data_IF_815526914997
#
_entry.id   IF_815526914997
#
_cell.length_a   1.000
_cell.length_b   1.000
_cell.length_c   1.000
_cell.angle_alpha   90.00
_cell.angle_beta   90.00
_cell.angle_gamma   90.00
#
_symmetry.space_group_name_H-M   'P 1'
#
loop_
_entity.id
_entity.type
_entity.pdbx_description
1 polymer ?
#
# COMPACT_ATOMS: atom_id res chain seq x y z
N UNK A 1 -17.01 -2.88 -34.21
CA UNK A 1 -16.79 -4.26 -34.91
C UNK A 1 -17.53 -5.08 -35.17
N UNK A 2 -19.03 -5.16 -34.37
CA UNK A 2 -20.52 -5.67 -35.06
C UNK A 2 -20.70 -5.22 -36.68
N UNK A 3 -21.29 -4.10 -36.58
CA UNK A 3 -21.28 -3.93 -37.71
C UNK A 3 -20.53 -3.60 -39.21
N UNK A 4 -19.35 -4.75 -38.58
CA UNK A 4 -18.28 -4.99 -39.85
C UNK A 4 -18.30 -6.66 -40.44
N UNK A 5 -19.28 -6.98 -39.57
CA UNK A 5 -19.60 -8.66 -39.41
C UNK A 5 -20.53 -9.05 -40.71
N UNK A 6 -20.93 -10.37 -41.30
CA UNK A 6 -21.75 -10.70 -41.28
C UNK A 6 -22.85 -11.07 -40.57
N UNK A 7 -24.17 -10.88 -41.26
CA UNK A 7 -25.18 -12.04 -39.94
C UNK A 7 -25.11 -12.52 -40.29
N UNK A 8 -24.64 -13.74 -40.62
CA UNK A 8 -24.43 -15.43 -40.19
C UNK A 8 -22.63 -15.52 -39.30
N UNK A 9 -22.81 -14.42 -38.43
CA UNK A 9 -21.03 -14.60 -37.69
C UNK A 9 -21.87 -15.01 -36.26
N UNK A 10 -21.08 -16.18 -36.06
CA UNK A 10 -21.39 -16.15 -34.62
C UNK A 10 -20.77 -15.45 -33.18
N UNK A 11 -21.46 -15.10 -32.59
CA UNK A 11 -21.00 -14.26 -31.61
C UNK A 11 -19.76 -14.10 -30.64
N UNK A 12 -20.05 -15.72 -30.26
CA UNK A 12 -18.47 -16.61 -29.51
C UNK A 12 -17.24 -16.27 -30.44
N UNK A 13 -17.62 -16.49 -31.79
CA UNK A 13 -16.01 -16.18 -32.76
C UNK A 13 -15.95 -14.74 -33.12
N UNK A 14 -16.89 -14.13 -32.82
CA UNK A 14 -16.43 -12.47 -32.95
C UNK A 14 -15.75 -11.55 -31.69
N UNK A 15 -16.50 -12.28 -30.06
CA UNK A 15 -16.28 -12.01 -28.81
C UNK A 15 -14.59 -12.76 -28.99
N UNK A 16 -14.44 -13.66 -29.44
CA UNK A 16 -12.87 -14.56 -29.36
C UNK A 16 -12.24 -13.65 -30.44
N UNK A 17 -12.34 -12.97 -31.31
CA UNK A 17 -11.59 -12.22 -32.67
C UNK A 17 -11.33 -10.84 -32.15
N UNK A 18 -12.13 -10.18 -31.25
CA UNK A 18 -12.32 -9.24 -30.85
C UNK A 18 -11.29 -8.80 -29.64
N UNK A 19 -11.52 -10.06 -28.89
CA UNK A 19 -10.26 -10.14 -27.82
C UNK A 19 -8.55 -10.29 -28.13
N UNK A 20 -8.64 -10.55 -28.93
CA UNK A 20 -6.88 -11.07 -29.44
C UNK A 20 -6.86 -9.79 -30.29
N UNK A 21 -7.58 -8.82 -30.61
CA UNK A 21 -6.95 -7.59 -30.83
C UNK A 21 -6.66 -6.69 -29.84
N UNK A 22 -7.02 -6.91 -28.72
CA UNK A 22 -7.06 -6.05 -27.54
C UNK A 22 -5.30 -6.11 -26.85
N UNK A 23 -4.69 -5.16 -26.21
CA UNK A 23 -3.70 -5.22 -25.74
C UNK A 23 -3.71 -6.48 -24.88
N UNK A 24 -2.68 -7.46 -24.38
CA UNK A 24 -2.41 -8.76 -23.24
C UNK A 24 -3.05 -8.10 -21.65
N UNK A 25 -3.31 -7.26 -21.51
CA UNK A 25 -3.63 -6.75 -20.04
C UNK A 25 -4.96 -6.57 -19.95
N UNK A 26 -5.93 -6.31 -21.31
CA UNK A 26 -7.47 -5.87 -21.37
C UNK A 26 -7.71 -7.33 -21.98
N UNK A 27 -7.06 -8.14 -22.37
CA UNK A 27 -7.76 -9.85 -22.43
C UNK A 27 -7.61 -10.25 -21.57
N UNK A 28 -6.78 -10.32 -20.49
CA UNK A 28 -6.86 -11.13 -19.31
C UNK A 28 -7.98 -10.72 -18.25
N UNK A 29 -7.68 -9.20 -18.26
CA UNK A 29 -9.03 -9.20 -17.65
C UNK A 29 -10.69 -9.25 -18.30
N UNK A 30 -10.83 -8.89 -19.79
CA UNK A 30 -12.27 -9.22 -20.05
C UNK A 30 -12.49 -10.66 -20.21
N UNK A 31 -11.66 -11.76 -20.47
CA UNK A 31 -11.41 -13.16 -20.31
C UNK A 31 -12.38 -13.55 -19.27
N UNK A 32 -11.92 -13.49 -17.94
CA UNK A 32 -12.66 -13.84 -17.07
C UNK A 32 -14.12 -12.69 -16.65
N UNK A 33 -14.52 -11.56 -17.21
CA UNK A 33 -15.81 -11.37 -17.04
C UNK A 33 -17.23 -11.57 -17.58
N UNK A 34 -18.04 -11.95 -17.42
CA UNK A 34 -19.09 -12.87 -17.96
C UNK A 34 -20.34 -12.02 -18.09
N UNK A 35 -19.79 -11.31 -19.58
CA UNK A 35 -20.56 -10.13 -19.64
C UNK A 35 -20.50 -10.47 -21.14
N UNK A 36 -22.01 -9.39 -21.78
CA UNK A 36 -22.39 -9.49 -23.41
C UNK A 36 -20.77 -9.25 -23.88
N UNK A 37 -21.52 -9.16 -25.28
CA UNK A 37 -20.02 -8.47 -26.02
C UNK A 37 -20.44 -7.08 -25.82
N UNK A 38 -21.91 -6.58 -26.00
CA UNK A 38 -21.75 -5.17 -25.36
C UNK A 38 -20.82 -4.59 -24.59
N UNK A 39 -21.51 -5.33 -23.39
CA UNK A 39 -20.82 -4.89 -22.45
C UNK A 39 -19.69 -4.98 -21.83
N UNK A 40 -18.80 -5.82 -22.73
CA UNK A 40 -17.06 -5.88 -22.72
C UNK A 40 -16.78 -5.38 -23.28
N UNK A 41 -17.29 -4.88 -24.67
CA UNK A 41 -16.75 -3.61 -24.97
C UNK A 41 -16.92 -1.86 -24.53
N UNK A 42 -18.31 -1.81 -23.70
CA UNK A 42 -18.03 -0.67 -22.78
C UNK A 42 -17.02 -1.12 -21.51
N UNK A 43 -16.62 -2.32 -20.97
CA UNK A 43 -15.43 -2.50 -19.80
C UNK A 43 -14.18 -1.83 -20.51
N UNK A 44 -13.78 -2.29 -21.62
CA UNK A 44 -12.67 -2.00 -22.26
C UNK A 44 -12.70 -0.43 -22.89
N UNK A 45 -13.73 0.10 -23.00
CA UNK A 45 -13.34 1.75 -23.00
C UNK A 45 -13.01 2.54 -21.50
N UNK A 46 -14.75 1.54 -20.78
CA UNK A 46 -14.06 2.19 -19.68
C UNK A 46 -12.64 2.12 -18.88
N UNK A 47 -11.98 0.75 -19.08
CA UNK A 47 -10.95 0.46 -18.74
C UNK A 47 -9.68 1.28 -19.34
N UNK A 48 -9.64 1.86 -20.81
CA UNK A 48 -9.00 2.74 -21.62
C UNK A 48 -8.80 4.33 -21.28
N UNK A 49 -9.68 4.82 -20.69
CA UNK A 49 -10.19 5.68 -20.06
C UNK A 49 -9.53 6.24 -18.87
N UNK A 50 -9.52 5.22 -18.11
CA UNK A 50 -8.82 5.18 -16.56
C UNK A 50 -7.50 4.94 -16.95
N UNK A 51 -6.83 4.66 -17.70
CA UNK A 51 -5.59 4.45 -18.14
C UNK A 51 -5.20 5.34 -18.74
N UNK A 52 -5.46 6.34 -19.28
CA UNK A 52 -5.46 7.43 -20.43
C UNK A 52 -5.41 8.31 -18.73
N UNK A 53 -6.03 8.41 -18.12
CA UNK A 53 -6.02 9.35 -16.82
C UNK A 53 -4.44 8.84 -16.00
N UNK A 54 -3.61 9.24 -16.33
CA UNK A 54 -2.25 9.63 -15.65
C UNK A 54 -3.46 10.41 -14.35
N UNK A 55 -3.92 9.41 -13.62
CA UNK A 55 -4.17 9.73 -12.29
C UNK A 55 -2.93 10.11 -11.37
N UNK A 56 -2.54 11.15 -11.15
CA UNK A 56 -1.94 11.98 -10.09
C UNK A 56 -2.82 11.78 -9.03
N UNK A 57 -2.53 11.04 -8.07
CA UNK A 57 -2.94 10.61 -7.59
C UNK A 57 -1.75 11.60 -6.50
N UNK A 58 -2.27 12.73 -5.89
CA UNK A 58 -1.54 13.55 -5.11
C UNK A 58 -1.10 12.37 -3.68
N UNK A 59 0.43 11.75 -3.74
CA UNK A 59 0.36 11.14 -2.44
C UNK A 59 0.50 12.50 -1.20
N UNK A 60 -0.52 11.94 -0.42
CA UNK A 60 -0.13 13.24 0.72
C UNK A 60 0.69 12.67 1.19
N UNK A 61 1.59 13.71 1.17
CA UNK A 61 2.63 13.58 2.06
C UNK A 61 2.33 13.52 3.58
N UNK A 62 2.20 12.35 4.22
CA UNK A 62 2.29 12.38 5.78
C UNK A 62 3.24 13.13 6.26
N UNK A 63 3.08 14.07 7.38
CA UNK A 63 4.32 13.91 8.22
C UNK A 63 5.50 13.20 8.82
N UNK A 64 6.77 13.01 7.94
CA UNK A 64 7.52 12.18 8.65
C UNK A 64 7.78 11.59 9.98
N UNK A 65 6.56 10.27 10.05
CA UNK A 65 6.86 9.91 11.31
C UNK A 65 8.31 9.67 12.12
N UNK A 66 9.37 9.94 11.42
CA UNK A 66 10.92 10.43 11.82
C UNK A 66 10.47 10.95 13.55
N UNK A 67 9.92 12.21 13.32
CA UNK A 67 10.31 13.80 14.42
C UNK A 67 9.57 12.47 15.24
N UNK A 68 8.61 12.23 15.56
CA UNK A 68 7.94 11.61 16.18
C UNK A 68 8.87 10.39 17.31
N UNK A 69 9.31 9.25 16.12
CA UNK A 69 10.13 8.02 16.49
C UNK A 69 11.52 8.90 17.16
N UNK A 70 11.94 9.74 17.04
CA UNK A 70 13.34 10.15 17.27
C UNK A 70 13.16 10.43 18.34
N UNK A 71 11.67 11.50 18.52
CA UNK A 71 11.35 12.09 20.36
C UNK A 71 11.18 10.92 21.20
N UNK A 72 10.59 9.95 20.94
CA UNK A 72 10.50 9.12 21.73
C UNK A 72 11.41 8.22 22.28
N UNK A 73 12.60 7.83 21.01
CA UNK A 73 13.84 7.43 21.36
C UNK A 73 14.89 8.22 22.14
N UNK A 74 14.66 9.20 22.35
CA UNK A 74 15.18 10.57 23.07
C UNK A 74 14.85 10.23 24.77
N UNK A 75 13.55 10.16 24.75
CA UNK A 75 13.01 9.54 25.83
C UNK A 75 13.25 8.20 26.40
N UNK A 76 13.32 7.64 25.77
CA UNK A 76 13.84 6.48 26.54
C UNK A 76 15.32 6.55 26.98
N UNK A 77 15.89 6.79 26.07
CA UNK A 77 17.59 6.95 26.24
C UNK A 77 17.39 7.53 27.85
N UNK A 78 17.00 8.60 27.80
CA UNK A 78 16.90 9.62 29.17
C UNK A 78 16.41 8.64 30.37
N UNK A 79 15.07 8.34 29.94
CA UNK A 79 14.60 7.16 31.07
C UNK A 79 15.62 6.05 31.77
N UNK A 80 16.45 5.52 30.51
CA UNK A 80 17.21 4.88 30.88
C UNK A 80 18.76 4.84 32.05
N UNK A 81 18.85 6.11 31.55
CA UNK A 81 20.45 6.51 31.98
C UNK A 81 19.66 7.07 33.35
N UNK A 82 18.28 7.63 33.66
CA UNK A 82 17.68 8.10 35.27
C UNK A 82 17.98 6.65 35.94
N UNK A 83 17.46 5.41 35.37
CA UNK A 83 17.25 4.38 36.10
C UNK A 83 18.38 3.70 36.38
N UNK A 84 19.55 4.16 35.59
CA UNK A 84 21.20 3.81 35.91
C UNK A 84 21.67 4.39 36.91
N UNK A 85 21.44 5.90 37.03
CA UNK A 85 21.84 6.52 38.07
C UNK A 85 21.21 6.54 39.46
N UNK A 86 19.97 6.45 38.94
CA UNK A 86 19.12 5.72 40.50
C UNK A 86 19.66 4.73 41.09
N UNK A 87 19.90 3.36 40.21
CA UNK A 87 21.01 2.44 40.72
C UNK A 87 21.83 2.59 41.16
N UNK A 88 22.79 3.63 40.54
CA UNK A 88 24.29 4.08 41.56
C UNK A 88 24.22 4.58 43.00
N UNK A 89 23.25 5.36 43.02
CA UNK A 89 23.13 6.28 44.35
C UNK A 89 22.02 5.36 45.20
N UNK A 90 21.77 4.30 44.96
CA UNK A 90 21.20 2.90 46.38
C UNK A 90 22.34 2.55 46.46
N UNK A 91 23.30 2.22 45.82
CA UNK A 91 24.63 1.43 46.13
C UNK A 91 25.74 2.42 46.92
N UNK A 92 25.81 3.56 46.71
CA UNK A 92 26.42 4.40 47.36
C UNK A 92 25.89 5.22 49.01
N UNK A 93 24.71 4.74 49.12
CA UNK A 93 23.81 5.19 50.39
C UNK A 93 24.25 4.26 51.02
N UNK A 94 24.08 2.83 50.52
CA UNK A 94 24.32 1.36 52.05
C UNK A 94 25.72 1.67 52.09
N UNK A 95 26.99 2.40 51.67
CA UNK A 95 28.44 2.01 52.64
C UNK A 95 28.65 3.45 52.59
N UNK A 96 27.54 4.53 53.43
CA UNK A 96 28.34 5.25 53.73
C UNK A 96 27.66 5.75 55.42
N UNK A 97 27.22 4.38 56.06
CA UNK A 97 26.94 4.11 57.48
C UNK A 97 28.23 3.56 58.09
N UNK A 98 28.98 4.33 58.71
CA UNK A 98 30.35 4.05 59.90
C UNK A 98 29.25 3.95 61.09
N UNK A 99 28.50 3.24 61.49
CA UNK A 99 27.74 3.51 62.79
C UNK A 99 28.91 2.67 64.03
N UNK A 100 29.89 3.24 64.39
CA UNK A 100 30.42 3.81 65.66
C UNK A 100 30.56 2.03 66.95
N UNK A 101 32.29 2.22 66.05
CA UNK A 101 32.66 1.18 67.05
C UNK A 101 32.75 1.89 68.57
N UNK A 102 32.12 1.29 69.60
CA UNK A 102 31.93 1.37 70.97
C UNK A 102 31.19 0.05 71.81
#
# INVERSE_FOLDING_TARGET
>A
MRNLVPDNMEIDILQTLWLQRLPSNLQQILSVCKASFDELAQIAVKIHEVSVCNLIVARVKSKPECVELDAIRAELANLKTWKENCLFLDIYTVDLNPESDR
#
